data_IF_487538965949
#
_entry.id   IF_487538965949
#
_cell.length_a   1.000
_cell.length_b   1.000
_cell.length_c   1.000
_cell.angle_alpha   90.00
_cell.angle_beta   90.00
_cell.angle_gamma   90.00
#
_symmetry.space_group_name_H-M   'P 1'
#
loop_
_entity.id
_entity.type
_entity.pdbx_description
1 polymer ?
#
# COMPACT_ATOMS: atom_id res chain seq x y z
N UNK A 1 11.54 -24.11 5.90
CA UNK A 1 10.00 -24.03 6.46
C UNK A 1 9.38 -24.44 5.29
N UNK A 2 8.24 -25.39 5.43
CA UNK A 2 7.53 -26.74 4.63
C UNK A 2 6.54 -25.90 4.14
N UNK A 3 5.56 -26.57 3.11
CA UNK A 3 5.01 -25.81 2.33
C UNK A 3 3.47 -25.74 2.95
N UNK A 4 3.29 -26.93 3.63
CA UNK A 4 2.46 -26.67 4.83
C UNK A 4 2.25 -25.77 5.73
N UNK A 5 3.49 -25.27 6.81
CA UNK A 5 3.50 -24.30 7.28
C UNK A 5 3.38 -22.85 6.58
N UNK A 6 3.96 -22.71 5.26
CA UNK A 6 3.89 -21.31 4.61
C UNK A 6 2.14 -21.34 4.24
N UNK A 7 1.73 -22.04 4.13
CA UNK A 7 0.19 -22.10 3.65
C UNK A 7 -0.23 -21.53 4.72
N UNK A 8 0.07 -22.46 5.88
CA UNK A 8 -0.78 -21.72 7.21
C UNK A 8 -0.65 -20.97 7.51
N UNK A 9 0.32 -20.12 7.75
CA UNK A 9 1.20 -18.92 8.10
C UNK A 9 0.18 -17.56 6.70
N UNK A 10 0.24 -18.04 5.70
CA UNK A 10 -0.14 -16.97 4.65
C UNK A 10 -1.61 -17.28 4.90
N UNK A 11 -2.34 -18.44 5.48
CA UNK A 11 -3.71 -17.93 5.93
C UNK A 11 -4.00 -17.07 7.35
N UNK A 12 -3.05 -16.98 8.13
CA UNK A 12 -3.28 -16.05 9.04
C UNK A 12 -3.20 -15.00 9.45
N UNK A 13 -2.16 -14.69 8.31
CA UNK A 13 -1.88 -13.41 7.61
C UNK A 13 -2.80 -12.38 6.69
N UNK A 14 -3.45 -13.59 5.94
CA UNK A 14 -4.93 -12.78 4.86
C UNK A 14 -6.42 -13.03 6.21
N UNK A 15 -6.01 -14.00 7.30
CA UNK A 15 -7.03 -13.19 8.22
C UNK A 15 -6.77 -11.95 8.98
N UNK A 16 -5.77 -12.02 9.73
CA UNK A 16 -5.07 -10.25 9.91
C UNK A 16 -5.63 -9.44 8.94
N UNK A 17 -5.53 -9.44 7.68
CA UNK A 17 -5.37 -8.25 6.22
C UNK A 17 -6.75 -7.99 6.53
N UNK A 18 -7.72 -9.24 6.30
CA UNK A 18 -9.09 -8.97 5.76
C UNK A 18 -9.57 -8.07 7.36
N UNK A 19 -9.13 -8.58 8.41
CA UNK A 19 -10.01 -7.95 9.11
C UNK A 19 -9.75 -6.32 9.55
N UNK A 20 -8.58 -5.88 9.23
CA UNK A 20 -7.75 -5.19 9.40
C UNK A 20 -8.39 -3.66 8.12
N UNK A 21 -8.51 -4.38 6.80
CA UNK A 21 -9.54 -3.73 5.78
C UNK A 21 -10.61 -3.01 6.36
N UNK A 22 -10.88 -4.23 7.09
CA UNK A 22 -13.00 -3.65 7.79
C UNK A 22 -12.92 -2.60 8.74
N UNK A 23 -11.60 -2.13 9.58
CA UNK A 23 -11.40 -1.27 10.80
C UNK A 23 -12.08 -2.46 11.76
N UNK A 24 -11.97 -3.69 12.24
CA UNK A 24 -12.06 -4.63 12.99
C UNK A 24 -10.67 -5.00 13.89
N UNK A 25 -11.19 -4.51 14.90
CA UNK A 25 -9.52 -4.91 15.82
C UNK A 25 -9.65 -6.35 16.52
N UNK A 26 -8.91 -6.58 15.69
CA UNK A 26 -7.73 -8.14 16.24
C UNK A 26 -6.63 -8.03 17.17
N UNK A 27 -6.73 -9.05 17.60
CA UNK A 27 -5.71 -9.51 19.24
C UNK A 27 -5.20 -11.41 18.50
N UNK A 28 -4.04 -11.07 19.50
CA UNK A 28 -3.45 -13.03 18.69
C UNK A 28 -3.17 -13.38 19.97
N UNK A 29 -3.22 -14.63 20.79
CA UNK A 29 -3.24 -14.45 22.01
C UNK A 29 -1.85 -14.81 22.07
N UNK A 30 -1.07 -14.60 23.41
CA UNK A 30 0.31 -14.75 24.22
C UNK A 30 0.81 -16.33 24.11
N UNK A 31 0.38 -16.91 24.53
CA UNK A 31 0.51 -18.04 24.86
C UNK A 31 0.47 -19.07 23.14
N UNK A 32 1.37 -20.12 22.80
CA UNK A 32 1.10 -20.40 21.59
C UNK A 32 0.19 -22.00 21.46
N UNK A 33 -0.17 -22.08 22.88
CA UNK A 33 -0.85 -23.08 23.22
C UNK A 33 -2.62 -22.44 23.30
N UNK A 34 -3.08 -21.88 22.64
CA UNK A 34 -4.28 -21.38 22.25
C UNK A 34 -5.19 -22.36 21.23
N UNK A 35 -6.41 -22.67 21.74
CA UNK A 35 -7.46 -23.02 20.84
C UNK A 35 -7.96 -22.41 20.01
N UNK A 36 -7.54 -20.68 19.49
CA UNK A 36 -7.87 -20.02 18.09
C UNK A 36 -6.51 -18.75 18.63
N UNK A 37 -6.28 -18.94 17.40
CA UNK A 37 -5.56 -17.97 16.71
C UNK A 37 -5.53 -16.41 16.63
N UNK A 38 -6.95 -15.81 16.74
CA UNK A 38 -7.21 -14.35 16.79
C UNK A 38 -8.99 -14.48 17.52
N UNK A 39 -8.87 -12.95 18.29
CA UNK A 39 -9.55 -12.78 19.02
C UNK A 39 -10.37 -11.44 17.70
N UNK A 40 -10.89 -11.32 17.40
CA UNK A 40 -11.71 -10.07 16.68
C UNK A 40 -12.87 -9.64 17.58
N UNK A 41 -12.84 -8.12 17.63
CA UNK A 41 -13.57 -7.27 18.30
C UNK A 41 -14.96 -7.14 17.17
N UNK A 42 -16.10 -6.94 17.40
CA UNK A 42 -16.93 -6.88 16.61
C UNK A 42 -18.50 -6.41 17.30
N UNK A 43 -18.57 -5.15 17.19
CA UNK A 43 -19.94 -4.04 17.89
C UNK A 43 -19.31 -4.47 19.19
N UNK A 44 -18.61 -4.42 20.00
CA UNK A 44 -17.86 -4.53 21.02
C UNK A 44 -18.26 -6.20 21.97
N UNK A 45 -18.36 -6.76 20.55
CA UNK A 45 -18.66 -8.59 21.07
C UNK A 45 -17.28 -9.28 20.75
N UNK A 46 -16.54 -9.78 21.62
CA UNK A 46 -15.42 -10.81 21.25
C UNK A 46 -15.50 -11.93 20.42
N UNK A 47 -14.79 -12.26 19.65
CA UNK A 47 -15.30 -13.83 18.81
C UNK A 47 -13.73 -14.33 18.68
N UNK A 48 -13.55 -16.20 19.04
CA UNK A 48 -12.13 -16.71 18.76
C UNK A 48 -12.79 -17.03 17.60
N UNK A 49 -11.85 -16.87 16.83
CA UNK A 49 -11.42 -17.47 15.54
C UNK A 49 -10.66 -18.10 15.92
N UNK A 50 -9.90 -19.50 14.63
CA UNK A 50 -9.25 -20.61 14.27
C UNK A 50 -9.42 -20.51 12.86
N UNK A 51 -8.00 -20.06 12.42
CA UNK A 51 -7.80 -20.16 11.02
C UNK A 51 -7.25 -21.61 10.40
N UNK A 52 -8.02 -21.71 9.20
CA UNK A 52 -7.50 -23.07 8.65
C UNK A 52 -7.36 -22.88 7.24
N UNK A 53 -6.12 -23.25 6.72
CA UNK A 53 -5.92 -23.63 5.43
C UNK A 53 -7.17 -24.08 4.58
N UNK A 54 -7.72 -23.71 3.45
CA UNK A 54 -8.31 -24.72 2.53
C UNK A 54 -7.83 -25.07 1.33
N UNK A 55 -8.12 -25.98 1.16
CA UNK A 55 -7.76 -26.75 -0.24
C UNK A 55 -8.57 -27.24 -1.79
N UNK A 56 -8.34 -26.43 -2.80
CA UNK A 56 -9.25 -26.70 -3.47
C UNK A 56 -9.64 -28.38 -3.98
N UNK A 57 -11.00 -28.38 -4.28
CA UNK A 57 -11.21 -30.19 -4.52
C UNK A 57 -10.78 -29.93 -6.18
N UNK A 58 -10.68 -31.29 -6.54
CA UNK A 58 -10.12 -31.98 -7.76
C UNK A 58 -11.23 -31.06 -8.69
N UNK A 59 -12.33 -30.94 -8.52
CA UNK A 59 -12.74 -30.92 -9.81
C UNK A 59 -13.43 -29.08 -9.59
N UNK A 60 -12.55 -28.00 -9.07
CA UNK A 60 -12.01 -26.79 -9.02
C UNK A 60 -13.59 -26.34 -8.42
N UNK A 61 -14.55 -26.90 -8.06
CA UNK A 61 -15.73 -26.13 -7.13
C UNK A 61 -15.90 -26.21 -6.12
N UNK A 62 -15.15 -26.49 -5.01
CA UNK A 62 -15.23 -25.84 -4.26
C UNK A 62 -14.18 -26.28 -3.22
N UNK A 63 -14.28 -25.56 -1.84
CA UNK A 63 -12.93 -25.96 -1.42
C UNK A 63 -13.38 -26.30 0.28
N UNK A 64 -12.50 -26.94 0.71
CA UNK A 64 -12.38 -27.79 1.77
C UNK A 64 -11.18 -27.52 3.19
N UNK A 65 -11.65 -27.29 3.86
CA UNK A 65 -10.69 -27.74 4.89
C UNK A 65 -10.65 -28.48 6.54
N UNK A 66 -9.75 -28.45 7.36
CA UNK A 66 -10.33 -29.65 8.21
C UNK A 66 -10.60 -28.65 9.44
N UNK A 67 -12.04 -29.62 10.38
CA UNK A 67 -12.36 -28.89 11.24
C UNK A 67 -11.99 -29.05 12.86
N UNK A 68 -11.02 -29.73 12.57
CA UNK A 68 -9.90 -30.77 13.78
C UNK A 68 -8.86 -29.98 14.16
N UNK A 69 -8.22 -29.99 15.41
CA UNK A 69 -6.90 -30.11 15.54
C UNK A 69 -6.55 -31.09 15.68
N UNK A 70 -4.93 -31.15 15.47
CA UNK A 70 -4.13 -32.36 15.66
C UNK A 70 -3.11 -32.16 16.44
N UNK A 71 -3.20 -33.10 17.80
CA UNK A 71 -2.31 -33.29 19.14
C UNK A 71 -1.07 -33.87 18.99
N UNK A 72 -0.03 -33.99 20.04
CA UNK A 72 1.18 -34.83 20.22
C UNK A 72 0.78 -35.52 21.48
N UNK A 73 0.31 -36.87 22.28
CA UNK A 73 0.06 -37.34 23.07
C UNK A 73 1.25 -38.27 23.65
N UNK A 74 1.07 -38.88 24.90
CA UNK A 74 2.63 -40.04 25.22
C UNK A 74 1.75 -41.19 24.29
N UNK A 75 0.61 -41.67 23.77
CA UNK A 75 0.25 -42.61 23.22
C UNK A 75 -0.42 -42.10 21.49
N UNK A 76 1.06 -41.37 20.93
CA UNK A 76 0.50 -40.89 19.71
C UNK A 76 -0.26 -39.71 19.39
N UNK A 77 -0.42 -39.73 18.15
CA UNK A 77 -1.40 -38.54 17.83
C UNK A 77 -2.38 -38.43 17.96
N UNK A 78 -3.44 -37.79 18.37
CA UNK A 78 -5.03 -37.52 18.86
C UNK A 78 -4.78 -36.47 17.98
N UNK A 79 -6.86 -36.27 17.83
CA UNK A 79 -7.66 -35.43 16.86
C UNK A 79 -8.67 -34.66 18.31
N UNK A 80 -8.73 -33.46 18.17
CA UNK A 80 -9.37 -32.93 18.68
C UNK A 80 -10.72 -31.95 18.05
N UNK A 81 -11.84 -32.52 17.94
CA UNK A 81 -12.66 -31.28 17.26
C UNK A 81 -12.97 -29.55 17.72
N UNK A 82 -13.40 -28.94 17.54
CA UNK A 82 -13.63 -27.47 17.96
C UNK A 82 -15.43 -27.55 18.64
N UNK A 83 -15.48 -26.79 19.83
CA UNK A 83 -17.15 -26.99 20.26
C UNK A 83 -16.71 -24.90 19.98
N UNK A 84 -18.09 -24.46 20.86
CA UNK A 84 -18.42 -23.19 20.68
C UNK A 84 -17.77 -22.62 22.22
N UNK A 85 -16.90 -23.85 22.61
CA UNK A 85 -16.62 -23.03 24.21
C UNK A 85 -14.92 -22.89 23.83
N UNK A 86 -14.74 -23.38 22.68
CA UNK A 86 -13.47 -23.08 22.05
C UNK A 86 -13.24 -21.99 21.14
N UNK A 87 -14.15 -21.85 20.25
CA UNK A 87 -14.05 -21.14 19.30
C UNK A 87 -15.34 -20.49 18.79
N UNK A 88 -15.64 -19.48 18.61
CA UNK A 88 -16.71 -19.05 17.68
C UNK A 88 -16.85 -19.09 16.18
N UNK A 89 -15.46 -19.30 15.75
CA UNK A 89 -15.79 -19.11 13.93
C UNK A 89 -14.21 -19.86 13.62
N UNK A 90 -14.31 -20.76 12.86
CA UNK A 90 -13.04 -21.05 11.32
C UNK A 90 -13.24 -19.73 10.34
N UNK A 91 -11.98 -19.42 10.23
CA UNK A 91 -11.65 -18.55 9.48
C UNK A 91 -10.87 -19.41 7.97
N UNK A 92 -11.24 -19.36 6.89
CA UNK A 92 -9.83 -19.77 5.68
C UNK A 92 -10.52 -18.40 4.74
N UNK A 93 -9.10 -18.66 3.54
CA UNK A 93 -9.26 -17.93 2.59
C UNK A 93 -8.54 -18.82 1.42
N UNK A 94 -9.48 -18.39 -0.10
CA UNK A 94 -8.83 -18.76 -1.01
C UNK A 94 -9.02 -17.76 -2.26
N UNK A 95 -8.45 -17.82 -2.77
CA UNK A 95 -8.55 -17.00 -4.29
C UNK A 95 -8.59 -15.28 -4.05
N UNK A 96 -8.46 -14.40 -3.20
CA UNK A 96 -8.85 -13.55 -2.91
C UNK A 96 -10.10 -13.44 -1.59
N UNK A 97 -10.47 -14.34 -1.62
CA UNK A 97 -11.67 -14.26 -0.71
C UNK A 97 -12.33 -14.72 0.51
N UNK A 98 -12.36 -14.32 1.55
CA UNK A 98 -12.01 -14.30 2.95
C UNK A 98 -13.51 -14.90 2.88
N UNK A 99 -13.67 -16.19 3.82
CA UNK A 99 -14.71 -16.95 4.37
C UNK A 99 -14.61 -16.90 5.79
N UNK A 100 -15.95 -16.71 6.95
CA UNK A 100 -15.54 -17.06 8.33
C UNK A 100 -16.70 -17.92 8.55
N UNK A 101 -16.96 -19.51 9.12
CA UNK A 101 -17.85 -20.27 9.29
C UNK A 101 -18.08 -20.46 11.03
N UNK A 102 -19.29 -20.25 11.18
CA UNK A 102 -19.37 -20.18 12.26
C UNK A 102 -19.63 -22.15 13.03
N UNK A 103 -18.61 -22.13 14.07
CA UNK A 103 -18.02 -23.67 14.56
C UNK A 103 -19.34 -24.53 14.52
N UNK A 104 -20.52 -24.28 14.84
CA UNK A 104 -22.06 -24.91 15.07
C UNK A 104 -22.04 -25.19 13.70
N UNK A 105 -22.07 -24.95 12.37
CA UNK A 105 -22.25 -24.88 10.86
C UNK A 105 -21.03 -25.45 10.37
N UNK A 106 -19.57 -26.00 10.90
CA UNK A 106 -19.02 -26.22 10.21
C UNK A 106 -18.57 -27.73 10.07
N UNK A 107 -19.71 -28.52 11.14
CA UNK A 107 -19.65 -30.44 11.19
C UNK A 107 -18.28 -30.45 11.95
N UNK A 108 -18.37 -31.90 12.21
CA UNK A 108 -17.45 -32.88 12.73
C UNK A 108 -15.92 -32.96 12.33
N UNK A 109 -16.21 -32.84 11.35
CA UNK A 109 -14.02 -33.32 11.23
C UNK A 109 -13.66 -32.23 9.84
N UNK A 110 -14.73 -31.99 8.63
CA UNK A 110 -13.75 -31.08 7.80
C UNK A 110 -15.51 -30.62 7.12
N UNK A 111 -14.97 -28.95 6.39
CA UNK A 111 -16.37 -28.21 5.74
C UNK A 111 -15.91 -28.15 4.73
N UNK A 112 -16.89 -28.25 3.70
CA UNK A 112 -16.67 -28.28 2.29
C UNK A 112 -18.02 -26.66 1.81
N UNK A 113 -16.81 -26.09 1.66
CA UNK A 113 -17.86 -24.52 0.46
C UNK A 113 -17.64 -24.38 -0.92
N UNK A 114 -18.94 -25.33 -1.37
CA UNK A 114 -19.33 -24.96 -2.69
C UNK A 114 -19.25 -23.41 -3.67
N UNK A 115 -18.56 -22.92 -4.50
CA UNK A 115 -18.88 -22.00 -5.01
C UNK A 115 -20.35 -21.72 -6.28
N UNK A 116 -20.65 -22.94 -6.52
CA UNK A 116 -21.75 -23.03 -7.19
C UNK A 116 -22.45 -23.95 -6.70
N UNK A 117 -23.68 -23.71 -5.39
CA UNK A 117 -24.40 -24.50 -4.87
C UNK A 117 -25.50 -25.26 -6.02
N UNK A 118 -25.89 -25.96 -6.35
CA UNK A 118 -26.93 -26.78 -6.89
C UNK A 118 -27.63 -27.54 -5.80
N UNK A 119 -26.82 -28.35 -4.94
CA UNK A 119 -27.77 -28.83 -3.35
C UNK A 119 -27.12 -28.56 -1.94
N UNK A 120 -27.87 -28.32 -1.52
CA UNK A 120 -27.31 -28.05 -0.09
C UNK A 120 -27.76 -29.58 0.51
N UNK A 121 -26.18 -29.57 1.27
CA UNK A 121 -26.20 -30.79 2.44
C UNK A 121 -25.71 -30.45 3.65
N UNK A 122 -25.75 -31.28 4.39
CA UNK A 122 -25.34 -30.73 5.96
C UNK A 122 -23.74 -30.47 5.87
N UNK A 123 -23.28 -31.22 4.89
CA UNK A 123 -21.37 -31.06 5.49
C UNK A 123 -21.04 -30.07 4.25
N UNK A 124 -22.05 -29.86 3.03
CA UNK A 124 -21.60 -28.81 1.74
C UNK A 124 -22.34 -28.12 1.88
N UNK A 125 -22.02 -26.73 1.71
CA UNK A 125 -22.84 -25.33 1.83
C UNK A 125 -22.09 -24.69 0.56
N UNK A 126 -23.23 -23.42 0.64
CA UNK A 126 -22.77 -22.44 -0.32
C UNK A 126 -21.87 -21.43 0.35
N UNK A 127 -20.81 -21.47 -0.93
CA UNK A 127 -19.23 -20.37 -0.33
C UNK A 127 -19.94 -18.90 0.08
N UNK A 128 -20.73 -18.53 -0.96
CA UNK A 128 -21.46 -17.15 -0.37
C UNK A 128 -22.20 -17.08 0.81
N UNK A 129 -22.33 -17.93 1.50
CA UNK A 129 -23.25 -17.95 2.57
C UNK A 129 -22.40 -17.31 3.29
N UNK A 130 -21.31 -17.83 3.45
CA UNK A 130 -19.98 -17.92 4.49
C UNK A 130 -18.93 -16.53 4.30
N UNK A 131 -18.95 -16.05 2.92
CA UNK A 131 -17.85 -15.10 2.68
C UNK A 131 -17.97 -14.15 4.05
N UNK A 132 -17.05 -13.46 4.31
CA UNK A 132 -16.59 -12.61 5.80
C UNK A 132 -17.05 -11.77 5.86
N UNK A 133 -17.72 -11.03 4.30
CA UNK A 133 -18.78 -9.97 4.79
C UNK A 133 -20.06 -10.06 4.83
N UNK A 134 -20.56 -11.20 3.93
CA UNK A 134 -22.14 -11.79 4.08
C UNK A 134 -22.02 -11.79 5.31
N UNK A 135 -21.52 -13.14 6.50
CA UNK A 135 -21.13 -13.40 7.73
C UNK A 135 -21.33 -12.21 8.83
N UNK A 136 -20.60 -11.11 8.29
CA UNK A 136 -20.58 -9.80 8.97
C UNK A 136 -21.85 -8.94 9.18
N UNK A 137 -22.37 -9.02 7.79
CA UNK A 137 -23.63 -7.81 7.86
C UNK A 137 -24.69 -8.69 8.31
N UNK A 138 -24.84 -10.28 8.07
CA UNK A 138 -26.39 -10.78 8.16
C UNK A 138 -26.41 -11.49 9.50
N UNK A 139 -25.05 -12.07 10.06
CA UNK A 139 -25.32 -12.92 11.07
C UNK A 139 -24.72 -11.59 12.20
N UNK A 140 -23.75 -10.79 12.29
CA UNK A 140 -23.18 -10.09 13.32
C UNK A 140 -23.51 -8.62 13.09
N UNK A 141 -24.76 -8.28 11.95
CA UNK A 141 -24.95 -7.08 12.01
C UNK A 141 -23.90 -6.11 11.84
N UNK A 142 -22.59 -6.16 11.07
CA UNK A 142 -21.41 -4.97 11.54
C UNK A 142 -21.90 -4.01 9.98
N UNK A 143 -21.84 -3.05 10.43
CA UNK A 143 -21.99 -1.63 9.97
C UNK A 143 -20.60 -1.35 9.11
N UNK A 144 -20.38 -1.30 7.88
CA UNK A 144 -19.54 -1.11 6.65
C UNK A 144 -19.25 0.66 6.82
N UNK A 145 -19.85 1.25 7.05
CA UNK A 145 -19.96 2.87 7.04
C UNK A 145 -18.88 3.36 7.35
N UNK A 146 -18.12 2.60 8.10
CA UNK A 146 -16.45 3.23 8.37
C UNK A 146 -15.41 2.93 7.34
N UNK A 147 -15.88 1.92 6.14
CA UNK A 147 -14.83 1.67 5.05
C UNK A 147 -14.26 2.78 4.30
N UNK A 148 -15.42 4.01 4.17
CA UNK A 148 -15.45 5.03 3.45
C UNK A 148 -14.18 5.94 3.72
N UNK A 149 -13.46 5.62 4.94
CA UNK A 149 -12.28 6.79 5.09
C UNK A 149 -11.49 6.04 4.12
N UNK A 150 -10.68 4.73 3.81
CA UNK A 150 -10.09 4.73 2.51
C UNK A 150 -10.41 4.96 1.12
N UNK A 151 -11.31 4.89 1.11
CA UNK A 151 -11.89 5.67 -0.47
C UNK A 151 -11.68 7.33 -0.33
N UNK A 152 -12.33 8.23 0.91
CA UNK A 152 -12.38 9.49 0.94
C UNK A 152 -11.03 9.85 1.03
N UNK A 153 -10.22 9.40 1.67
CA UNK A 153 -8.57 9.02 1.50
C UNK A 153 -7.84 9.15 0.25
N UNK A 154 -8.90 8.44 -0.54
CA UNK A 154 -8.12 8.45 -2.26
C UNK A 154 -8.31 9.63 -2.71
N UNK A 155 -10.03 9.70 -3.06
CA UNK A 155 -10.90 10.74 -3.73
C UNK A 155 -10.25 12.41 -3.15
N UNK A 156 -9.50 12.62 -2.18
CA UNK A 156 -9.48 14.10 -1.69
C UNK A 156 -8.26 14.02 -1.92
N UNK A 157 -6.97 13.49 -2.23
CA UNK A 157 -5.34 13.21 -2.64
C UNK A 157 -5.95 13.54 -4.12
N UNK A 158 -7.21 12.77 -4.91
CA UNK A 158 -7.00 13.52 -6.31
C UNK A 158 -7.56 14.59 -6.96
N UNK A 159 -8.94 15.22 -6.03
CA UNK A 159 -9.72 16.15 -6.51
C UNK A 159 -9.14 17.53 -6.23
N UNK A 160 -7.80 17.54 -5.45
CA UNK A 160 -7.41 18.88 -4.93
C UNK A 160 -5.77 19.56 -5.56
N UNK A 161 -5.53 19.33 -6.00
CA UNK A 161 -4.67 19.30 -7.19
C UNK A 161 -4.43 20.71 -7.94
N UNK A 162 -4.17 22.18 -7.18
CA UNK A 162 -4.47 23.55 -8.35
C UNK A 162 -3.60 23.51 -9.44
N UNK A 163 -3.90 24.16 -10.53
CA UNK A 163 -3.09 24.64 -10.88
C UNK A 163 -2.74 26.07 -11.53
N UNK A 164 -1.37 25.68 -11.83
CA UNK A 164 -0.49 26.75 -11.64
C UNK A 164 -1.26 28.06 -12.51
N UNK A 165 -1.16 29.37 -11.86
CA UNK A 165 -2.22 30.71 -12.75
C UNK A 165 -1.72 31.15 -14.18
N UNK A 166 -0.12 31.00 -14.21
CA UNK A 166 0.34 31.73 -15.65
C UNK A 166 0.90 30.46 -16.34
N UNK A 167 0.67 29.35 -16.31
CA UNK A 167 0.68 27.85 -17.61
C UNK A 167 -0.08 27.08 -17.27
N UNK A 168 -0.98 26.85 -16.53
CA UNK A 168 -1.78 25.71 -16.17
C UNK A 168 -1.32 24.51 -15.42
N UNK A 169 -0.02 24.12 -15.38
CA UNK A 169 0.58 22.70 -14.56
C UNK A 169 -0.16 22.32 -13.71
N UNK A 170 -0.21 21.23 -13.44
CA UNK A 170 -0.99 20.41 -11.79
C UNK A 170 0.23 21.04 -10.91
N UNK A 171 0.00 21.83 -9.73
CA UNK A 171 0.74 21.75 -8.93
C UNK A 171 0.01 21.73 -7.67
N UNK A 172 0.52 21.45 -6.38
CA UNK A 172 0.36 21.46 -4.82
C UNK A 172 -0.63 22.23 -4.79
N UNK A 173 -1.97 22.06 -3.78
CA UNK A 173 -2.92 22.58 -3.31
C UNK A 173 -2.58 23.55 -2.80
N UNK A 174 -1.94 24.15 -2.49
CA UNK A 174 -0.99 25.09 -1.36
C UNK A 174 -0.30 26.43 -2.45
N UNK A 175 -0.14 26.01 -3.59
CA UNK A 175 0.59 26.59 -4.14
C UNK A 175 -0.39 27.70 -4.83
N UNK A 176 -0.10 28.62 -5.66
CA UNK A 176 -0.89 29.21 -6.71
C UNK A 176 0.21 29.50 -8.11
N UNK A 177 1.72 29.17 -8.10
CA UNK A 177 2.26 28.95 -9.25
C UNK A 177 3.53 27.60 -8.97
N UNK A 178 3.81 27.28 -9.82
CA UNK A 178 4.98 26.32 -10.69
C UNK A 178 6.20 26.98 -9.99
N UNK A 179 7.58 26.25 -9.51
CA UNK A 179 8.26 26.65 -9.46
C UNK A 179 9.27 27.47 -10.50
N UNK A 180 8.80 26.91 -12.04
CA UNK A 180 9.16 27.81 -12.99
C UNK A 180 8.60 29.27 -13.16
N UNK A 181 7.30 29.22 -13.53
CA UNK A 181 6.64 30.48 -13.88
C UNK A 181 6.81 31.54 -12.31
N UNK A 182 6.77 31.28 -11.34
CA UNK A 182 7.27 31.57 -9.66
C UNK A 182 9.09 32.52 -9.78
N UNK A 183 9.59 31.47 -10.77
CA UNK A 183 11.14 31.72 -10.56
C UNK A 183 11.84 33.02 -11.55
N UNK A 184 10.60 32.53 -12.73
CA UNK A 184 10.47 34.28 -13.98
C UNK A 184 10.18 35.13 -13.49
N UNK A 185 8.98 35.18 -12.30
CA UNK A 185 8.90 36.39 -12.07
C UNK A 185 9.82 36.89 -10.98
N UNK A 186 10.45 36.35 -10.06
CA UNK A 186 11.23 36.87 -9.65
C UNK A 186 12.93 37.14 -10.10
N UNK A 187 12.75 36.97 -11.37
CA UNK A 187 13.53 37.31 -12.34
C UNK A 187 13.63 38.75 -12.46
N UNK A 188 14.57 39.72 -11.60
CA UNK A 188 14.21 41.69 -11.56
C UNK A 188 15.70 41.79 -12.64
N UNK A 189 16.19 40.78 -13.46
CA UNK A 189 17.18 41.31 -14.06
C UNK A 189 17.46 40.43 -15.65
N UNK A 190 17.68 41.33 -16.63
CA UNK A 190 17.00 40.14 -17.82
C UNK A 190 18.81 39.87 -18.40
N UNK A 191 18.54 38.68 -18.53
CA UNK A 191 19.72 38.09 -18.61
C UNK A 191 20.69 37.88 -19.85
N UNK A 192 21.81 38.20 -20.24
CA UNK A 192 22.43 38.58 -21.54
C UNK A 192 22.19 36.98 -22.19
N UNK A 193 21.82 36.73 -23.33
CA UNK A 193 22.37 35.48 -24.52
C UNK A 193 23.13 34.92 -23.78
N UNK A 194 23.37 33.32 -24.34
CA UNK A 194 24.55 32.48 -24.01
C UNK A 194 25.67 32.83 -24.44
N UNK A 195 25.62 33.72 -26.16
CA UNK A 195 26.86 34.03 -26.52
C UNK A 195 27.56 35.33 -26.02
N UNK A 196 26.30 36.23 -26.28
CA UNK A 196 26.82 37.55 -24.87
C UNK A 196 27.71 37.29 -23.81
N UNK A 197 26.93 36.13 -23.10
CA UNK A 197 27.78 35.42 -21.70
C UNK A 197 29.12 35.09 -22.05
N UNK A 198 29.07 34.81 -22.94
CA UNK A 198 30.90 33.70 -23.35
C UNK A 198 31.14 34.75 -23.54
N UNK A 199 31.27 35.47 -24.48
CA UNK A 199 32.08 36.59 -24.79
C UNK A 199 32.23 37.18 -23.58
N UNK A 200 31.90 37.98 -22.56
CA UNK A 200 31.99 38.92 -21.40
C UNK A 200 32.84 37.78 -20.35
N UNK A 201 32.78 36.59 -20.10
CA UNK A 201 33.74 35.66 -18.92
C UNK A 201 35.08 35.30 -20.18
N UNK A 202 35.34 35.21 -20.84
CA UNK A 202 36.78 35.86 -21.46
C UNK A 202 37.10 36.66 -21.10
N UNK A 203 36.55 37.46 -21.69
CA UNK A 203 37.17 39.04 -21.74
C UNK A 203 37.24 39.69 -20.17
N UNK A 204 36.07 39.42 -19.45
CA UNK A 204 36.39 40.26 -18.16
C UNK A 204 36.04 39.15 -17.09
N UNK A 205 36.48 40.26 -15.86
CA UNK A 205 35.93 39.29 -14.86
C UNK A 205 34.56 39.12 -13.74
N UNK A 206 34.01 37.82 -13.17
CA UNK A 206 33.30 37.58 -13.58
C UNK A 206 32.21 39.75 -11.95
N UNK A 207 33.20 39.65 -11.40
CA UNK A 207 32.94 41.03 -10.76
C UNK A 207 32.13 42.03 -11.18
N UNK A 208 33.25 42.17 -12.67
CA UNK A 208 32.75 43.53 -13.52
C UNK A 208 31.80 42.80 -14.22
N UNK A 209 31.08 41.91 -14.89
CA UNK A 209 30.29 41.24 -15.63
C UNK A 209 28.89 41.73 -14.00
N UNK A 210 29.04 40.78 -12.92
CA UNK A 210 28.00 41.25 -11.95
C UNK A 210 27.75 43.05 -11.80
N UNK A 211 28.36 43.52 -12.23
CA UNK A 211 28.37 45.59 -11.69
C UNK A 211 27.58 45.66 -12.78
N UNK A 212 28.01 45.32 -14.04
CA UNK A 212 27.17 45.65 -15.57
C UNK A 212 25.50 45.37 -15.32
N UNK A 213 25.33 43.84 -14.53
CA UNK A 213 24.00 43.85 -14.33
C UNK A 213 22.72 43.79 -13.07
N UNK A 214 23.65 44.66 -12.03
CA UNK A 214 23.59 44.82 -10.71
C UNK A 214 23.41 43.38 -10.11
N UNK A 215 24.43 42.97 -10.32
CA UNK A 215 23.86 40.98 -9.37
C UNK A 215 25.36 41.05 -9.15
N UNK A 216 25.64 39.98 -8.40
CA UNK A 216 26.95 39.48 -7.58
C UNK A 216 27.35 38.22 -8.81
N UNK A 217 28.92 38.45 -8.48
CA UNK A 217 29.52 37.77 -9.17
C UNK A 217 28.99 36.05 -9.01
N UNK A 218 28.71 35.37 -8.07
CA UNK A 218 27.87 34.25 -8.08
C UNK A 218 26.65 34.02 -8.47
N UNK A 219 25.80 34.73 -8.92
CA UNK A 219 24.76 34.61 -9.55
C UNK A 219 25.17 34.75 -10.85
N UNK A 220 26.15 35.59 -12.03
CA UNK A 220 26.93 35.11 -12.76
C UNK A 220 27.28 33.91 -13.04
N UNK A 221 28.40 33.05 -11.75
CA UNK A 221 28.97 31.86 -12.33
C UNK A 221 27.44 30.93 -12.25
N UNK A 222 26.23 31.39 -11.75
CA UNK A 222 24.90 30.54 -11.75
C UNK A 222 24.34 30.87 -13.36
N UNK A 223 24.97 31.47 -13.96
CA UNK A 223 24.15 31.84 -15.09
C UNK A 223 25.01 31.07 -16.04
N UNK A 224 26.70 31.28 -15.86
CA UNK A 224 27.27 30.20 -16.88
C UNK A 224 26.85 28.62 -16.82
N UNK A 225 26.75 28.24 -15.52
CA UNK A 225 26.13 26.82 -15.11
C UNK A 225 24.66 26.52 -15.73
N UNK A 226 23.69 27.20 -16.24
CA UNK A 226 22.54 27.39 -16.86
C UNK A 226 22.62 27.07 -18.20
N UNK A 227 23.91 28.08 -18.68
CA UNK A 227 24.38 28.48 -19.61
C UNK A 227 25.33 26.77 -20.52
N UNK A 228 25.75 26.54 -19.63
CA UNK A 228 26.54 24.94 -19.78
C UNK A 228 27.66 25.71 -20.21
N UNK A 229 28.15 26.78 -19.50
CA UNK A 229 29.42 27.57 -19.72
C UNK A 229 30.40 26.92 -18.22
N UNK A 230 32.13 27.31 -18.72
CA UNK A 230 32.67 27.06 -17.87
C UNK A 230 32.19 28.54 -16.59
N UNK A 231 32.67 28.26 -15.31
CA UNK A 231 32.24 28.80 -14.37
C UNK A 231 33.36 29.51 -13.37
N UNK A 232 34.55 28.96 -13.32
CA UNK A 232 35.65 29.75 -12.81
C UNK A 232 36.43 30.52 -14.05
N UNK A 233 37.71 31.08 -13.56
CA UNK A 233 38.56 32.05 -14.28
C UNK A 233 39.55 30.73 -14.69
N UNK A 234 39.60 29.95 -13.82
CA UNK A 234 40.92 28.58 -14.00
C UNK A 234 40.23 27.84 -15.16
N UNK A 235 39.05 27.40 -15.01
CA UNK A 235 38.71 26.60 -16.40
C UNK A 235 38.18 27.15 -17.51
N UNK A 236 37.76 28.15 -17.94
CA UNK A 236 38.00 29.41 -18.83
C UNK A 236 39.50 29.19 -19.31
N UNK A 237 40.66 30.01 -18.61
CA UNK A 237 41.64 29.83 -18.85
C UNK A 237 42.21 28.62 -19.86
N UNK A 238 42.01 27.43 -19.06
CA UNK A 238 42.10 26.27 -19.83
C UNK A 238 42.14 26.17 -21.24
N UNK A 239 40.96 26.05 -21.76
CA UNK A 239 40.74 26.45 -23.14
C UNK A 239 41.29 27.09 -24.19
N UNK A 240 42.19 26.37 -25.51
CA UNK A 240 42.24 27.16 -26.32
C UNK A 240 41.33 28.00 -26.91
N UNK A 241 41.86 29.01 -27.98
CA UNK A 241 40.78 29.85 -28.58
C UNK A 241 39.96 29.18 -29.79
N UNK A 242 40.52 27.68 -30.19
CA UNK A 242 39.82 26.91 -31.41
C UNK A 242 39.03 26.70 -30.72
N UNK A 243 39.16 25.71 -29.15
CA UNK A 243 38.02 25.01 -27.96
C UNK A 243 37.15 25.81 -27.93
N UNK A 244 37.42 27.47 -27.46
CA UNK A 244 36.15 28.28 -26.68
C UNK A 244 35.55 28.54 -28.01
N UNK A 245 35.89 28.49 -29.29
CA UNK A 245 34.86 29.14 -30.61
C UNK A 245 34.02 27.67 -30.54
N UNK A 246 34.42 26.13 -30.37
CA UNK A 246 33.08 25.43 -30.31
C UNK A 246 32.43 25.22 -29.27
N UNK A 247 32.61 26.12 -27.99
CA UNK A 247 31.35 25.58 -26.72
C UNK A 247 30.51 26.61 -26.99
#
# INVERSE_FOLDING_TARGET
MRDTEILGRTTELECQLAFTKLNIVISQPITPDSRYDYIADINNKLYRIQCKTSILEADGRSITFNCKSTGRGANGNYQHSYSKDDIDFFYTYHNGVSYLVPVEEAGGSSKTLRFEAKEIQPTISGAKDYELSFILKNKLNYSFDNLYLFEKRKRQTEQELNHCVDCGVKISKTAIRCNACANKRQQTVERPSREELKNMIRTMPFTAIGQQFGVSDSAIRKWCKIANLPSTKKDINSYSDEDWSKL
#
